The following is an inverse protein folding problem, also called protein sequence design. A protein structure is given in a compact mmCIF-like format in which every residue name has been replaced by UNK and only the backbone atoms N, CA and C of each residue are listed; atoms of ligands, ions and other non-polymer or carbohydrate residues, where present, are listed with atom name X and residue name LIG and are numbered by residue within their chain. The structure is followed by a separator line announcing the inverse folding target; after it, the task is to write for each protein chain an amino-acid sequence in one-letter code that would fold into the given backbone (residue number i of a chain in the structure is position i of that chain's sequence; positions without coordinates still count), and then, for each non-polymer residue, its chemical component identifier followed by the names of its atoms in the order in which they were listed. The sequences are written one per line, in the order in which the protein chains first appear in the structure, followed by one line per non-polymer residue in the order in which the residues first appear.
data_IF_791474976492
#
_entry.id   IF_791474976492
#
_cell.length_a   1.000
_cell.length_b   1.000
_cell.length_c   1.000
_cell.angle_alpha   90.00
_cell.angle_beta   90.00
_cell.angle_gamma   90.00
#
_symmetry.space_group_name_H-M   'P 1'
#
loop_
_entity.id
_entity.type
_entity.pdbx_description
1 polymer ?
#
# COMPACT_ATOMS: atom_id res chain seq x y z
N UNK A 1 -24.13 15.38 9.34
CA UNK A 1 -22.92 16.05 8.30
C UNK A 1 -21.54 15.25 9.03
N UNK A 2 -20.87 14.45 7.80
CA UNK A 2 -19.87 13.90 8.14
C UNK A 2 -18.71 14.86 7.21
N UNK A 3 -17.98 15.49 7.74
CA UNK A 3 -17.00 16.04 6.50
C UNK A 3 -16.09 15.14 6.26
N UNK A 4 -16.28 14.49 5.13
CA UNK A 4 -14.86 14.13 3.99
C UNK A 4 -13.74 14.88 4.39
N UNK A 5 -12.91 14.92 5.25
CA UNK A 5 -11.88 15.24 5.33
C UNK A 5 -10.90 14.79 3.93
N UNK A 6 -11.17 15.09 2.66
CA UNK A 6 -10.61 14.75 1.58
C UNK A 6 -9.65 15.82 1.90
N UNK A 7 -8.37 15.68 1.79
CA UNK A 7 -6.99 16.22 1.60
C UNK A 7 -6.72 16.30 0.20
N UNK A 8 -6.61 17.39 -0.44
CA UNK A 8 -6.68 17.92 -1.67
C UNK A 8 -5.29 16.78 -2.26
N UNK A 9 -5.78 16.37 -3.46
CA UNK A 9 -5.51 15.38 -4.50
C UNK A 9 -3.65 15.93 -4.32
N UNK A 10 -3.40 17.26 -4.99
CA UNK A 10 -2.22 17.42 -5.02
C UNK A 10 -1.55 17.82 -3.85
N UNK A 11 -2.04 18.07 -2.69
CA UNK A 11 -1.37 17.69 -1.46
C UNK A 11 -0.74 16.06 -1.22
N UNK A 12 -1.90 15.08 -1.90
CA UNK A 12 -1.68 13.85 -1.40
C UNK A 12 -0.11 13.46 -2.07
N UNK A 13 -0.42 13.49 -3.54
CA UNK A 13 0.73 13.84 -4.80
C UNK A 13 1.95 14.46 -4.20
N UNK A 14 1.88 15.55 -3.80
CA UNK A 14 3.17 16.27 -3.21
C UNK A 14 3.51 15.26 -1.68
N UNK A 15 3.15 14.63 -0.68
CA UNK A 15 3.52 13.66 0.44
C UNK A 15 3.68 11.97 -0.52
N UNK A 16 2.76 11.85 -1.00
CA UNK A 16 3.54 10.51 -2.01
C UNK A 16 4.85 10.60 -2.28
N UNK A 17 5.03 11.34 -3.05
CA UNK A 17 6.23 11.66 -3.98
C UNK A 17 7.57 12.29 -3.06
N UNK A 18 6.86 12.67 -1.78
CA UNK A 18 8.05 12.92 -0.76
C UNK A 18 8.15 11.74 0.19
N UNK A 19 7.41 10.36 0.06
CA UNK A 19 7.50 9.28 0.70
C UNK A 19 8.66 8.43 -0.04
N UNK A 20 8.38 8.18 -1.67
CA UNK A 20 8.99 7.97 -2.13
C UNK A 20 10.56 7.74 -2.39
N UNK A 21 11.02 9.66 -2.41
CA UNK A 21 12.08 10.72 -2.27
C UNK A 21 12.96 10.19 -0.87
N UNK A 22 12.71 9.86 0.16
CA UNK A 22 12.74 10.20 1.17
C UNK A 22 12.73 8.50 1.85
N UNK A 23 12.49 7.65 1.06
CA UNK A 23 12.69 5.88 1.04
C UNK A 23 11.99 5.34 1.85
N UNK A 24 10.78 6.20 2.58
CA UNK A 24 9.49 6.16 4.06
C UNK A 24 8.76 5.03 3.60
N UNK A 25 8.42 4.81 2.17
CA UNK A 25 8.17 4.10 1.11
C UNK A 25 8.58 3.42 0.44
N UNK A 26 9.11 2.35 0.14
CA UNK A 26 9.86 1.48 -1.44
C UNK A 26 9.30 1.80 -2.49
N UNK A 27 9.87 2.60 -3.24
CA UNK A 27 9.45 2.23 -4.73
C UNK A 27 9.53 1.11 -5.84
N UNK A 28 9.82 -0.13 -5.03
CA UNK A 28 9.71 -1.17 -5.68
C UNK A 28 7.75 -2.16 -5.80
N UNK A 29 7.74 -2.79 -6.23
CA UNK A 29 6.29 -3.24 -5.99
C UNK A 29 6.42 -4.12 -4.87
N UNK A 30 5.53 -3.61 -4.10
CA UNK A 30 5.65 -4.53 -2.59
C UNK A 30 5.05 -5.92 -3.03
N UNK A 31 5.76 -6.88 -2.20
CA UNK A 31 5.61 -8.33 -2.65
C UNK A 31 4.39 -9.20 -2.18
N UNK A 32 3.57 -8.52 -1.57
CA UNK A 32 1.97 -8.68 -1.29
C UNK A 32 1.38 -7.47 -0.59
N UNK A 33 0.04 -7.56 -1.06
CA UNK A 33 -0.78 -6.45 -1.09
C UNK A 33 -2.57 -7.20 -0.40
N UNK A 34 -2.42 -6.48 1.08
CA UNK A 34 -4.10 -6.94 1.04
C UNK A 34 -5.05 -5.76 1.23
N UNK A 35 -6.41 -6.34 0.96
CA UNK A 35 -7.31 -4.73 1.05
C UNK A 35 -8.10 -5.24 2.31
N UNK A 36 -8.50 -4.20 3.42
CA UNK A 36 -9.61 -5.01 4.53
C UNK A 36 -10.13 -3.58 4.82
N UNK A 37 -11.20 -3.59 5.96
CA UNK A 37 -11.67 -2.12 6.35
C UNK A 37 -10.61 -2.32 7.22
N UNK A 38 -10.34 -0.33 7.57
CA UNK A 38 -9.53 0.06 8.28
C UNK A 38 -8.87 -0.41 9.96
N UNK A 39 -7.99 -1.41 10.06
CA UNK A 39 -7.36 -1.75 11.75
C UNK A 39 -7.04 -0.82 12.43
N UNK A 40 -7.42 0.58 12.10
CA UNK A 40 -6.57 1.86 12.88
C UNK A 40 -5.11 1.92 12.53
N UNK A 41 -4.36 1.62 11.75
CA UNK A 41 -3.15 1.84 10.81
C UNK A 41 -2.93 3.27 11.05
N UNK A 42 -2.00 3.72 10.91
CA UNK A 42 -1.26 4.91 10.77
C UNK A 42 -1.22 4.71 8.99
N UNK A 43 -1.52 6.02 8.20
CA UNK A 43 -1.11 6.03 6.78
C UNK A 43 0.03 6.75 6.64
N UNK A 44 1.31 5.79 5.85
CA UNK A 44 2.67 6.71 5.86
C UNK A 44 2.56 7.65 4.30
N UNK A 45 1.36 8.01 4.29
CA UNK A 45 1.30 8.78 3.06
C UNK A 45 0.68 9.99 3.42
N UNK A 46 -0.22 10.04 3.89
CA UNK A 46 -1.32 11.15 4.74
C UNK A 46 -1.25 11.54 6.26
N UNK A 47 -0.61 10.84 6.53
CA UNK A 47 -0.02 10.79 8.19
C UNK A 47 -1.50 10.31 8.93
N UNK A 48 -2.82 10.34 8.43
CA UNK A 48 -3.68 9.75 8.98
C UNK A 48 -4.27 8.36 9.42
N UNK A 49 -5.01 8.38 10.63
CA UNK A 49 -5.03 7.23 10.73
C UNK A 49 -6.30 6.32 10.48
N UNK A 50 -6.37 5.25 9.17
CA UNK A 50 -7.49 4.83 8.25
C UNK A 50 -8.14 4.08 9.55
N UNK A 51 -9.47 4.42 9.39
CA UNK A 51 -10.84 4.17 10.27
C UNK A 51 -10.99 3.15 9.57
N UNK A 52 -11.71 2.33 11.10
CA UNK A 52 -12.60 0.44 10.29
C UNK A 52 -13.43 1.13 9.42
N UNK A 53 -14.41 2.07 8.85
CA UNK A 53 -15.08 2.26 7.75
C UNK A 53 -14.40 2.78 6.45
N UNK A 54 -12.87 3.29 6.60
CA UNK A 54 -12.29 3.29 5.60
C UNK A 54 -11.68 2.27 4.85
N UNK A 55 -11.25 1.98 3.45
CA UNK A 55 -10.51 1.07 3.10
C UNK A 55 -9.05 1.36 3.26
N UNK A 56 -8.27 -0.07 4.18
CA UNK A 56 -6.82 0.36 4.51
C UNK A 56 -6.56 -0.96 3.02
N UNK A 57 -5.14 -0.39 3.10
CA UNK A 57 -4.59 -1.26 1.95
C UNK A 57 -2.95 -1.43 2.21
N UNK A 58 -2.78 -2.45 3.30
CA UNK A 58 -1.80 -2.87 3.50
C UNK A 58 -0.75 -3.83 2.80
N UNK A 59 0.79 -2.95 3.15
CA UNK A 59 2.03 -3.43 1.71
C UNK A 59 2.83 -4.23 2.40
N UNK A 60 2.99 -5.23 1.96
CA UNK A 60 4.48 -6.54 2.34
C UNK A 60 5.52 -5.85 1.80
N UNK A 61 6.75 -5.98 2.20
CA UNK A 61 8.13 -5.88 1.32
C UNK A 61 8.91 -6.56 2.00
N UNK A 62 9.13 -7.76 1.45
CA UNK A 62 10.33 -8.33 1.83
C UNK A 62 11.78 -8.13 1.66
N UNK A 63 12.50 -8.17 2.97
CA UNK A 63 14.23 -7.69 3.01
C UNK A 63 14.62 -8.98 2.45
N UNK A 64 14.98 -9.69 1.10
CA UNK A 64 15.14 -11.37 1.28
C UNK A 64 15.21 -12.09 2.06
N UNK A 65 15.68 -12.34 2.72
CA UNK A 65 16.32 -13.63 3.33
C UNK A 65 15.62 -13.23 5.05
N UNK A 66 15.32 -11.70 5.16
CA UNK A 66 15.14 -11.76 6.69
C UNK A 66 13.33 -12.12 6.78
N UNK A 67 13.44 -12.57 8.42
CA UNK A 67 12.19 -13.38 8.87
C UNK A 67 11.05 -12.46 8.74
N UNK A 68 11.05 -11.27 9.35
CA UNK A 68 10.59 -10.12 9.47
C UNK A 68 10.02 -8.87 8.45
N UNK A 69 8.84 -9.03 7.72
CA UNK A 69 8.70 -8.20 6.50
C UNK A 69 8.26 -7.15 6.75
N UNK A 70 8.84 -6.04 6.31
CA UNK A 70 8.19 -4.54 6.53
C UNK A 70 6.44 -4.39 6.13
N UNK A 71 6.10 -4.05 6.82
CA UNK A 71 4.27 -3.81 6.33
C UNK A 71 3.91 -2.47 6.75
N UNK A 72 3.31 -1.74 5.48
CA UNK A 72 2.90 -0.34 5.68
C UNK A 72 1.34 -0.36 5.65
N UNK A 73 0.75 0.76 6.00
CA UNK A 73 -0.99 0.53 6.16
C UNK A 73 -0.82 1.91 5.57
N UNK A 74 -1.88 1.96 4.22
CA UNK A 74 -2.05 3.25 3.66
C UNK A 74 -3.70 3.12 3.46
N UNK A 75 -4.46 4.38 3.19
CA UNK A 75 -6.10 4.35 2.33
C UNK A 75 -5.50 4.18 1.03
N UNK A 76 -6.77 3.31 0.55
CA UNK A 76 -7.00 2.92 -1.11
C UNK A 76 -6.45 4.60 -1.64
N UNK A 77 -6.87 5.32 -1.75
CA UNK A 77 -7.14 6.53 -2.16
C UNK A 77 -5.43 7.27 -2.18
N UNK A 78 -4.91 6.95 -1.22
CA UNK A 78 -3.42 7.24 -0.88
C UNK A 78 -2.31 6.56 -1.62
N UNK A 79 -2.95 5.05 -1.50
CA UNK A 79 -1.90 3.77 -2.50
C UNK A 79 -2.43 3.75 -3.99
N UNK A 80 -2.99 4.52 -4.31
CA UNK A 80 -3.29 4.49 -5.91
C UNK A 80 -2.20 5.75 -6.06
N UNK A 81 -2.23 6.85 -5.54
CA UNK A 81 -1.63 8.26 -5.80
C UNK A 81 0.19 7.80 -5.58
N UNK A 82 0.58 6.98 -4.47
CA UNK A 82 1.69 6.55 -4.43
C UNK A 82 1.93 5.54 -5.46
N UNK A 83 1.50 4.79 -6.25
CA UNK A 83 1.56 3.78 -7.61
C UNK A 83 1.54 4.39 -8.88
N UNK A 84 0.86 6.03 -8.85
CA UNK A 84 1.29 6.54 -9.90
C UNK A 84 2.25 7.30 -9.34
N UNK A 85 2.88 8.03 -8.52
CA UNK A 85 4.12 8.44 -8.27
C UNK A 85 5.60 8.43 -8.84
N UNK A 86 5.06 6.63 -8.26
CA UNK A 86 6.67 5.39 -8.15
C UNK A 86 6.42 4.82 -9.57
N UNK A 87 5.64 5.30 -10.36
CA UNK A 87 5.63 4.73 -11.70
C UNK A 87 6.05 5.67 -12.97
N UNK A 88 5.52 7.19 -12.48
CA UNK A 88 5.72 8.56 -12.85
C UNK A 88 7.14 8.74 -13.70
N UNK A 89 7.66 8.44 -14.81
CA UNK A 89 8.72 8.49 -14.97
C UNK A 89 9.61 10.29 -14.81
N UNK A 90 9.18 11.04 -14.62
CA UNK A 90 9.16 12.26 -14.14
C UNK A 90 10.39 12.65 -13.85
N UNK A 91 11.26 11.99 -13.68
CA UNK A 91 13.21 12.24 -13.30
C UNK A 91 13.99 10.85 -13.30
N UNK A 92 13.01 10.24 -14.66
CA UNK A 92 14.07 9.18 -15.27
C UNK A 92 15.39 9.57 -16.05
N UNK A 93 14.78 10.90 -16.57
CA UNK A 93 15.81 11.40 -18.04
C UNK A 93 17.06 12.14 -17.88
N UNK A 94 17.79 12.18 -16.40
CA UNK A 94 19.02 12.88 -16.20
C UNK A 94 20.02 11.79 -15.77
N UNK A 95 19.83 10.80 -15.51
CA UNK A 95 20.98 9.31 -15.96
C UNK A 95 21.32 8.66 -16.91
N UNK A 96 22.43 9.24 -17.65
CA UNK A 96 23.02 8.96 -18.70
C UNK A 96 22.84 7.79 -19.10
N UNK A 97 23.25 7.10 -19.69
CA UNK A 97 22.96 5.25 -20.16
C UNK A 97 24.63 5.13 -19.97
N UNK A 98 24.40 3.73 -18.97
CA UNK A 98 25.61 3.02 -19.32
C UNK A 98 25.04 1.63 -19.99
N UNK A 99 25.84 1.66 -20.71
CA UNK A 99 25.86 0.44 -21.51
C UNK A 99 25.84 -0.79 -20.71
N UNK A 100 25.09 -1.47 -21.21
CA UNK A 100 25.62 -3.39 -21.35
C UNK A 100 24.73 -4.32 -20.74
N UNK A 101 24.47 -4.82 -21.15
CA UNK A 101 24.17 -6.44 -21.33
C UNK A 101 22.97 -7.21 -20.40
N UNK A 102 21.82 -7.49 -21.15
CA UNK A 102 21.57 -9.01 -21.02
C UNK A 102 20.64 -9.26 -20.28
N UNK A 103 19.42 -9.63 -20.86
CA UNK A 103 18.42 -10.77 -20.88
C UNK A 103 17.95 -11.03 -19.40
N UNK A 104 17.15 -10.32 -18.42
CA UNK A 104 15.95 -11.73 -18.54
C UNK A 104 14.65 -10.31 -18.89
N UNK A 105 13.80 -10.36 -19.72
CA UNK A 105 12.24 -10.06 -19.40
C UNK A 105 11.24 -10.82 -18.28
N UNK A 106 12.07 -11.03 -17.52
CA UNK A 106 10.66 -11.51 -15.94
C UNK A 106 9.67 -10.56 -16.35
N UNK A 107 8.25 -10.72 -16.79
CA UNK A 107 7.07 -10.48 -17.04
C UNK A 107 7.14 -9.85 -15.50
N UNK A 108 6.91 -8.77 -15.04
CA UNK A 108 6.18 -8.54 -13.79
C UNK A 108 5.22 -9.43 -13.09
N UNK A 109 5.80 -10.27 -11.94
CA UNK A 109 4.80 -11.23 -11.69
C UNK A 109 4.02 -10.56 -10.71
N UNK A 110 2.72 -11.43 -11.49
CA UNK A 110 1.35 -10.82 -11.01
C UNK A 110 1.37 -10.72 -9.28
N UNK A 111 1.29 -9.40 -9.33
CA UNK A 111 1.28 -9.47 -7.23
C UNK A 111 -0.26 -9.90 -6.89
N UNK A 112 -0.34 -11.45 -6.33
CA UNK A 112 -1.28 -11.81 -6.37
C UNK A 112 -2.41 -11.12 -5.39
N UNK A 113 -3.51 -10.80 -5.59
CA UNK A 113 -4.43 -9.97 -4.81
C UNK A 113 -4.77 -11.67 -3.83
N UNK A 114 -3.78 -11.80 -2.87
CA UNK A 114 -4.43 -12.92 -1.98
C UNK A 114 -5.98 -11.94 -0.96
N UNK A 115 -7.15 -12.69 -1.60
CA UNK A 115 -8.17 -12.59 -0.77
C UNK A 115 -8.42 -13.46 0.25
N UNK A 116 -7.99 -12.53 1.67
CA UNK A 116 -7.97 -13.02 3.13
C UNK A 116 -9.42 -13.04 3.55
N UNK A 117 -10.37 -13.93 3.62
CA UNK A 117 -11.57 -13.63 4.36
C UNK A 117 -11.75 -13.49 5.65
N UNK A 118 -13.03 -12.34 6.22
CA UNK A 118 -13.00 -12.33 7.30
C UNK A 118 -12.83 -13.06 8.22
N UNK A 119 -11.99 -12.11 9.50
CA UNK A 119 -11.97 -12.90 10.65
C UNK A 119 -13.56 -12.91 11.29
N UNK A 120 -13.36 -14.49 11.24
CA UNK A 120 -14.69 -14.95 11.62
C UNK A 120 -15.07 -14.68 13.58
N UNK A 121 -16.48 -13.88 13.02
CA UNK A 121 -16.78 -13.26 14.52
C UNK A 121 -17.58 -14.61 15.14
N UNK A 122 -16.58 -15.14 16.00
CA UNK A 122 -17.00 -15.80 17.01
C UNK A 122 -18.28 -15.50 17.77
N UNK A 123 -19.62 -15.51 17.11
CA UNK A 123 -21.10 -15.38 18.54
C UNK A 123 -21.44 -16.45 18.53
N UNK A 124 -21.95 -17.83 19.10
CA UNK A 124 -22.70 -18.83 19.16
C UNK A 124 -23.56 -18.16 19.58
N UNK A 125 -24.73 -18.05 19.28
CA UNK A 125 -25.86 -17.99 19.34
C UNK A 125 -27.21 -19.47 20.29
N UNK A 126 -26.71 -19.93 21.14
CA UNK A 126 -27.50 -21.13 21.92
C UNK A 126 -28.85 -20.83 22.30
N UNK A 127 -29.57 -20.83 21.24
CA UNK A 127 -30.79 -21.03 21.83
C UNK A 127 -31.12 -22.03 22.22
N UNK A 128 -31.56 -22.38 23.99
CA UNK A 128 -32.28 -23.06 24.85
C UNK A 128 -33.94 -23.18 24.42
N UNK A 129 -34.13 -24.79 25.26
CA UNK A 129 -35.37 -25.12 24.91
C UNK A 129 -36.23 -24.96 25.57
N UNK A 130 -37.22 -24.46 25.23
CA UNK A 130 -38.98 -24.66 26.09
C UNK A 130 -39.76 -25.29 25.22
#
# INVERSE_FOLDING_TARGET
MGERFEMDEGELRRKARAAVQAGTLPDRNPDRIWGGAGGGGRCVICDRTVRAHELEMELEFSRGNEADPERYSTHQRCFSIWEQERLSPARASNAAPSAGGGADRALPRRVGVVKIEARELGRGYRSGPT
#
